data_IF_556162861271
#
_entry.id   IF_556162861271
#
_cell.length_a   1.000
_cell.length_b   1.000
_cell.length_c   1.000
_cell.angle_alpha   90.00
_cell.angle_beta   90.00
_cell.angle_gamma   90.00
#
_symmetry.space_group_name_H-M   'P 1'
#
loop_
_entity.id
_entity.type
_entity.pdbx_description
1 polymer ?
#
# COMPACT_ATOMS: atom_id res chain seq x y z
N UNK A 1 18.35 -0.85 -63.79
CA UNK A 1 17.24 -0.50 -63.38
C UNK A 1 17.06 -1.09 -62.22
N UNK A 2 17.10 -0.17 -61.06
CA UNK A 2 16.83 -0.44 -59.63
C UNK A 2 15.05 -0.79 -59.14
N UNK A 3 15.08 -2.01 -58.32
CA UNK A 3 13.98 -2.34 -58.35
C UNK A 3 13.73 -1.84 -56.66
N UNK A 4 13.18 -1.48 -56.23
CA UNK A 4 12.75 -0.51 -54.82
C UNK A 4 12.16 -1.80 -54.00
N UNK A 5 13.22 -1.63 -52.97
CA UNK A 5 12.35 -3.27 -52.13
C UNK A 5 11.60 -2.46 -50.76
N UNK A 6 10.57 -2.18 -51.23
CA UNK A 6 9.06 -1.98 -50.18
C UNK A 6 8.88 -2.52 -48.61
N UNK A 7 10.11 -2.11 -47.78
CA UNK A 7 10.18 -2.32 -46.42
C UNK A 7 8.67 -2.28 -45.96
N UNK A 8 7.64 -3.13 -45.69
CA UNK A 8 6.67 -3.03 -45.16
C UNK A 8 6.99 -2.87 -43.54
N UNK A 9 6.88 -1.47 -42.60
CA UNK A 9 7.02 -1.28 -41.44
C UNK A 9 5.39 -1.93 -40.50
N UNK A 10 5.83 -3.36 -40.36
CA UNK A 10 4.78 -4.04 -39.65
C UNK A 10 4.22 -3.45 -38.07
N UNK A 11 3.49 -2.21 -37.84
CA UNK A 11 3.44 -1.66 -36.79
C UNK A 11 2.57 -3.14 -35.88
N UNK A 12 3.11 -3.65 -34.88
CA UNK A 12 2.34 -4.75 -34.51
C UNK A 12 1.67 -3.72 -32.98
N UNK A 13 0.26 -3.71 -32.34
CA UNK A 13 0.19 -2.58 -31.48
C UNK A 13 0.55 -3.76 -30.09
N UNK A 14 1.83 -2.77 -29.23
CA UNK A 14 2.48 -3.95 -27.84
C UNK A 14 0.86 -3.52 -27.27
N UNK A 15 0.11 -3.89 -26.64
CA UNK A 15 -1.02 -3.87 -25.49
C UNK A 15 0.46 -3.91 -24.09
N UNK A 16 0.77 -3.28 -23.98
CA UNK A 16 1.15 -2.80 -22.57
C UNK A 16 0.55 -3.38 -21.40
N UNK A 17 0.51 -4.50 -20.67
CA UNK A 17 -0.13 -5.06 -19.54
C UNK A 17 0.52 -3.96 -18.34
N UNK A 18 -0.61 -3.32 -17.93
CA UNK A 18 -0.32 -1.69 -16.75
C UNK A 18 -0.49 -2.67 -15.50
N UNK A 19 0.59 -2.82 -15.01
CA UNK A 19 0.73 -3.92 -14.02
C UNK A 19 1.20 -2.62 -12.69
N UNK A 20 0.34 -1.68 -13.01
CA UNK A 20 0.71 -0.22 -11.84
C UNK A 20 0.13 -1.09 -10.46
N UNK A 21 1.05 -0.89 -9.37
CA UNK A 21 0.84 -1.30 -8.01
C UNK A 21 -0.34 -0.50 -7.40
N UNK A 22 -1.20 -1.35 -6.22
CA UNK A 22 -2.13 -0.60 -5.80
C UNK A 22 -1.11 0.15 -4.85
N UNK A 23 -1.39 1.31 -4.31
CA UNK A 23 -0.60 2.03 -3.20
C UNK A 23 -1.83 1.81 -2.10
N UNK A 24 -1.08 0.98 -1.16
CA UNK A 24 -2.40 1.65 0.28
C UNK A 24 -1.28 2.76 1.31
N UNK A 25 -1.85 4.10 1.76
CA UNK A 25 -0.73 5.19 2.38
C UNK A 25 -1.89 5.34 3.86
N UNK A 26 -0.84 4.94 5.04
CA UNK A 26 -1.49 4.79 6.16
C UNK A 26 -0.62 5.77 6.83
N UNK A 27 -1.60 7.22 7.43
CA UNK A 27 -0.89 7.98 8.44
C UNK A 27 -1.43 8.02 9.98
N UNK A 28 -0.73 8.08 11.27
CA UNK A 28 -1.34 7.57 12.15
C UNK A 28 -1.44 9.55 12.28
N UNK A 29 -2.84 9.80 13.07
CA UNK A 29 -3.14 11.00 13.87
C UNK A 29 -2.65 11.11 14.78
N UNK A 30 -3.55 11.73 15.95
CA UNK A 30 -3.35 11.55 17.71
C UNK A 30 -4.70 10.92 18.34
N UNK A 31 -4.22 10.00 19.31
CA UNK A 31 -4.98 8.95 19.58
C UNK A 31 -5.34 8.02 19.01
N UNK A 32 -4.43 6.74 18.63
CA UNK A 32 -4.90 6.11 18.04
C UNK A 32 -5.42 6.20 16.70
N UNK A 33 -5.66 7.34 15.71
CA UNK A 33 -6.74 7.58 14.50
C UNK A 33 -5.00 7.41 13.48
N UNK A 34 -6.00 6.58 12.74
CA UNK A 34 -5.49 6.28 10.85
C UNK A 34 -6.22 6.66 9.84
N UNK A 35 -5.70 7.59 9.17
CA UNK A 35 -6.26 7.50 8.21
C UNK A 35 -5.82 7.15 7.10
N UNK A 36 -6.66 6.13 6.52
CA UNK A 36 -6.08 5.12 5.07
C UNK A 36 -6.24 6.12 3.34
N UNK A 37 -5.86 6.03 2.49
CA UNK A 37 -5.72 5.87 1.72
C UNK A 37 -5.47 5.02 0.10
N UNK A 38 -6.22 5.34 -0.94
CA UNK A 38 -6.08 4.07 -1.59
C UNK A 38 -5.70 4.84 -3.46
N UNK A 39 -4.81 4.21 -3.93
CA UNK A 39 -4.60 4.51 -4.92
C UNK A 39 -4.63 3.41 -6.07
N UNK A 40 -5.79 3.32 -6.90
CA UNK A 40 -6.02 1.95 -7.53
C UNK A 40 -5.33 2.27 -8.75
N UNK A 41 -5.03 1.09 -9.42
CA UNK A 41 -4.50 0.95 -10.40
C UNK A 41 -6.21 1.05 -11.25
N UNK A 42 -5.85 1.40 -12.52
CA UNK A 42 -7.10 1.48 -13.70
C UNK A 42 -7.23 0.12 -13.89
N UNK A 43 -7.08 -0.70 -13.68
CA UNK A 43 -7.30 -2.23 -14.29
C UNK A 43 -8.25 -2.55 -12.98
N UNK A 44 -8.42 -2.52 -11.78
CA UNK A 44 -9.60 -2.35 -10.61
C UNK A 44 -10.28 -2.11 -11.01
N UNK A 45 -11.67 -2.62 -11.54
CA UNK A 45 -13.19 -1.68 -11.79
C UNK A 45 -13.53 -1.19 -10.37
N UNK A 46 -14.71 -0.11 -10.85
CA UNK A 46 -15.68 0.02 -9.38
C UNK A 46 -16.35 -0.82 -8.91
N UNK A 47 -16.79 -1.77 -9.64
CA UNK A 47 -17.45 -3.03 -8.67
C UNK A 47 -16.55 -3.58 -7.72
N UNK A 48 -14.93 -3.68 -7.87
CA UNK A 48 -13.79 -4.56 -7.01
C UNK A 48 -13.18 -3.64 -6.42
N UNK A 49 -13.40 -2.59 -5.55
CA UNK A 49 -12.25 -1.49 -4.86
C UNK A 49 -12.21 -2.65 -3.53
N UNK A 50 -10.65 -2.45 -3.67
CA UNK A 50 -10.06 -2.83 -2.49
C UNK A 50 -10.61 -1.78 -1.24
N UNK A 51 -10.58 -2.70 0.00
CA UNK A 51 -10.69 -2.45 0.91
C UNK A 51 -9.65 -2.90 2.38
N UNK A 52 -9.26 -1.70 2.69
CA UNK A 52 -8.18 -2.44 4.09
C UNK A 52 -8.71 -2.77 5.09
N UNK A 53 -8.74 -3.98 5.52
CA UNK A 53 -9.38 -4.71 7.24
C UNK A 53 -8.48 -4.01 8.14
N UNK A 54 -8.94 -3.10 8.76
CA UNK A 54 -7.86 -2.47 10.21
C UNK A 54 -8.57 -3.69 11.26
N UNK A 55 -7.35 -4.14 11.85
CA UNK A 55 -7.89 -5.19 13.28
C UNK A 55 -9.25 -4.80 13.95
N UNK A 56 -9.17 -5.86 14.69
CA UNK A 56 -10.96 -5.89 15.40
C UNK A 56 -11.20 -4.45 16.06
N UNK A 57 -10.08 -4.33 16.95
CA UNK A 57 -9.97 -2.96 17.22
C UNK A 57 -10.23 -1.45 17.63
N UNK A 58 -10.48 -1.66 16.06
CA UNK A 58 -10.19 -0.56 15.06
C UNK A 58 -12.08 0.28 14.57
N UNK A 59 -12.12 0.99 14.15
CA UNK A 59 -13.44 1.59 13.88
C UNK A 59 -13.43 2.54 12.81
N UNK A 60 -14.30 2.60 12.09
CA UNK A 60 -14.44 3.56 11.06
C UNK A 60 -15.03 5.08 11.64
N UNK A 61 -14.37 6.05 11.83
CA UNK A 61 -14.77 6.87 11.97
C UNK A 61 -15.85 7.61 11.97
N UNK A 62 -17.30 7.77 12.35
CA UNK A 62 -18.44 8.69 12.10
C UNK A 62 -18.27 9.65 11.16
N UNK A 63 -19.17 9.51 9.82
CA UNK A 63 -18.94 10.66 8.86
C UNK A 63 -17.53 10.92 8.13
N UNK A 64 -16.78 9.78 7.83
CA UNK A 64 -15.78 9.85 6.73
C UNK A 64 -15.45 7.96 7.12
N UNK A 65 -14.72 7.91 5.71
CA UNK A 65 -14.66 6.38 5.32
C UNK A 65 -13.51 5.70 4.93
N UNK A 66 -13.02 7.10 5.87
CA UNK A 66 -11.08 6.28 5.26
C UNK A 66 -10.14 7.31 6.64
N UNK A 67 -10.68 7.31 7.99
CA UNK A 67 -10.32 7.43 9.36
C UNK A 67 -10.94 6.13 10.20
N UNK A 68 -10.06 5.61 10.88
CA UNK A 68 -10.43 4.46 11.93
C UNK A 68 -9.71 5.07 12.79
N UNK A 69 -10.31 5.11 14.30
CA UNK A 69 -10.07 4.62 15.59
C UNK A 69 -10.25 3.70 16.09
N UNK A 70 -8.77 3.60 17.40
CA UNK A 70 -8.76 2.37 17.34
C UNK A 70 -8.56 2.25 19.01
N UNK A 71 -8.53 1.31 19.75
CA UNK A 71 -8.65 1.49 21.71
C UNK A 71 -7.22 1.33 21.51
N UNK A 72 -5.95 0.69 20.87
CA UNK A 72 -5.16 1.07 20.67
C UNK A 72 -4.40 0.81 19.72
N UNK A 73 -2.79 0.83 19.58
CA UNK A 73 -1.71 0.98 18.94
C UNK A 73 -1.85 0.15 17.76
N UNK A 74 -1.87 0.20 16.29
CA UNK A 74 -1.76 -0.55 15.31
C UNK A 74 -0.36 -1.26 14.89
N UNK A 75 0.55 -0.97 15.72
CA UNK A 75 2.15 -1.52 15.80
C UNK A 75 1.93 -3.02 16.16
N UNK A 76 2.29 -3.68 15.48
CA UNK A 76 2.57 -5.42 15.38
C UNK A 76 1.46 -5.68 15.12
N UNK A 77 0.56 -4.95 14.67
CA UNK A 77 -0.57 -5.94 14.25
C UNK A 77 -0.73 -6.30 12.68
N UNK A 78 -1.81 -7.03 12.41
CA UNK A 78 -1.95 -7.27 10.94
C UNK A 78 -2.79 -6.78 10.43
N UNK A 79 -2.26 -5.98 8.96
CA UNK A 79 -3.96 -5.46 8.27
C UNK A 79 -3.92 -6.51 6.61
N UNK A 80 -5.08 -6.44 5.93
CA UNK A 80 -5.40 -6.98 5.10
C UNK A 80 -5.95 -6.60 3.98
N UNK A 81 -5.75 -6.72 2.91
CA UNK A 81 -6.35 -5.98 1.80
C UNK A 81 -7.43 -6.94 1.16
N UNK A 82 -8.41 -6.47 1.07
CA UNK A 82 -10.19 -7.47 1.05
C UNK A 82 -10.37 -6.80 -0.24
N UNK A 83 -10.91 -7.87 -1.55
CA UNK A 83 -11.02 -7.32 -2.96
C UNK A 83 -12.52 -8.30 -2.59
N UNK A 84 -13.95 -7.09 -3.33
CA UNK A 84 -15.25 -8.19 -2.57
C UNK A 84 -15.86 -8.70 -3.41
N UNK A 85 -14.85 -8.69 -5.32
CA UNK A 85 -15.42 -9.68 -6.26
C UNK A 85 -14.50 -10.94 -6.67
N UNK A 86 -12.96 -10.36 -6.72
CA UNK A 86 -11.98 -11.33 -7.48
C UNK A 86 -10.39 -10.55 -6.97
N UNK A 87 -9.31 -11.64 -6.45
CA UNK A 87 -8.05 -11.22 -6.52
C UNK A 87 -7.54 -10.17 -7.61
N UNK A 88 -6.97 -9.59 -7.60
CA UNK A 88 -6.47 -8.79 -8.56
C UNK A 88 -4.75 -9.21 -9.00
N UNK A 89 -4.45 -9.96 -9.85
CA UNK A 89 -2.53 -10.02 -9.43
C UNK A 89 -1.62 -9.28 -9.30
N UNK A 90 -2.22 -7.27 -8.91
CA UNK A 90 -0.91 -6.71 -8.97
C UNK A 90 -0.38 -6.60 -7.44
N UNK A 91 0.91 -6.16 -7.58
CA UNK A 91 1.44 -5.93 -6.44
C UNK A 91 0.86 -4.35 -5.64
N UNK A 92 1.22 -4.48 -4.10
CA UNK A 92 0.75 -4.30 -3.48
C UNK A 92 1.74 -3.08 -2.82
N UNK A 93 1.96 -1.43 -2.89
CA UNK A 93 3.06 -0.82 -1.91
C UNK A 93 1.82 -0.34 -0.54
N UNK A 94 2.56 -0.55 0.66
CA UNK A 94 1.55 0.09 2.03
C UNK A 94 2.63 0.66 2.22
N UNK A 95 2.57 1.74 2.74
CA UNK A 95 3.65 2.87 3.22
C UNK A 95 2.22 3.04 4.69
N UNK A 96 3.06 3.08 5.94
CA UNK A 96 2.55 3.63 6.97
C UNK A 96 3.65 5.28 7.25
N UNK A 97 2.77 5.56 7.77
CA UNK A 97 3.75 7.33 8.36
C UNK A 97 3.19 7.16 9.86
N UNK A 98 3.97 7.13 10.90
CA UNK A 98 3.62 7.38 12.80
C UNK A 98 3.56 8.97 12.47
N UNK A 99 3.19 9.13 13.58
CA UNK A 99 3.15 10.62 14.56
C UNK A 99 4.83 11.15 15.21
N UNK A 100 5.47 9.82 15.28
CA UNK A 100 6.76 9.90 15.25
C UNK A 100 8.14 10.29 14.74
N UNK A 101 7.03 10.49 13.40
CA UNK A 101 8.14 10.40 12.33
C UNK A 101 8.53 9.02 11.42
N UNK A 102 8.64 8.00 12.16
CA UNK A 102 8.44 6.92 11.69
C UNK A 102 8.10 6.62 10.41
N UNK A 103 8.65 6.03 8.97
CA UNK A 103 8.43 5.92 8.36
C UNK A 103 8.40 4.54 8.09
N UNK A 104 7.58 3.53 7.44
CA UNK A 104 7.41 2.30 7.42
C UNK A 104 7.07 2.09 5.58
N UNK A 105 8.12 1.48 4.22
CA UNK A 105 7.34 1.29 3.17
C UNK A 105 7.27 -0.32 2.72
N UNK A 106 6.67 -0.92 2.25
CA UNK A 106 6.31 -2.46 2.25
C UNK A 106 6.31 -2.95 0.81
N UNK A 107 6.44 -3.62 -0.23
CA UNK A 107 6.28 -3.99 -1.49
C UNK A 107 5.84 -5.32 -0.70
N UNK A 108 4.05 -5.71 -0.94
CA UNK A 108 3.79 -7.14 -0.58
C UNK A 108 3.81 -7.59 -2.62
N UNK A 109 4.08 -8.85 -2.57
CA UNK A 109 4.00 -9.50 -3.56
C UNK A 109 3.07 -9.88 -4.76
N UNK A 110 2.34 -10.29 -5.60
CA UNK A 110 1.54 -10.60 -6.12
C UNK A 110 0.38 -11.93 -5.50
N UNK A 111 -0.98 -11.88 -4.79
CA UNK A 111 -1.06 -12.35 -3.60
C UNK A 111 -1.24 -12.43 -2.72
N UNK A 112 -0.10 -11.77 -2.13
CA UNK A 112 0.04 -11.51 -0.94
C UNK A 112 -1.16 -10.10 -0.49
N UNK A 113 -2.25 -10.34 0.24
CA UNK A 113 -2.40 -9.50 0.54
C UNK A 113 -2.52 -9.13 2.62
N UNK A 114 -1.81 -9.59 2.91
CA UNK A 114 -1.67 -9.19 4.62
C UNK A 114 -0.27 -8.44 4.72
N UNK A 115 -0.37 -7.82 5.62
CA UNK A 115 1.00 -7.14 6.06
C UNK A 115 1.04 -6.80 7.28
N UNK A 116 2.03 -7.17 8.31
CA UNK A 116 2.20 -6.96 9.48
C UNK A 116 2.64 -5.24 9.73
N UNK A 117 1.95 -4.97 10.14
CA UNK A 117 2.95 -3.39 10.99
C UNK A 117 3.92 -3.47 11.71
N UNK A 118 5.26 -3.28 11.53
CA UNK A 118 6.43 -3.20 12.39
C UNK A 118 6.31 -2.55 13.56
N UNK A 119 6.87 -2.65 14.57
CA UNK A 119 6.90 -2.28 16.31
C UNK A 119 7.57 -0.95 15.57
N UNK A 120 7.07 -0.30 17.06
CA UNK A 120 7.76 1.14 16.99
C UNK A 120 9.04 1.25 17.35
N UNK A 121 9.79 2.07 16.62
CA UNK A 121 11.49 1.86 16.68
C UNK A 121 11.34 3.08 18.35
N UNK A 122 12.27 2.14 19.37
CA UNK A 122 12.37 3.18 20.53
C UNK A 122 13.31 4.24 20.69
N UNK A 123 12.69 6.02 20.57
CA UNK A 123 14.26 6.32 20.39
C UNK A 123 15.60 6.54 21.07
N UNK A 124 15.39 5.74 22.15
CA UNK A 124 16.46 5.44 23.34
C UNK A 124 17.26 4.41 22.74
N UNK A 125 17.36 3.52 21.84
CA UNK A 125 18.11 2.58 21.27
C UNK A 125 18.72 3.34 19.80
N UNK A 126 17.89 4.54 19.23
CA UNK A 126 19.01 4.94 18.23
C UNK A 126 19.58 5.89 18.28
N UNK A 127 19.71 6.51 19.75
CA UNK A 127 20.90 7.25 20.70
C UNK A 127 21.82 6.34 21.14
N UNK A 128 21.49 5.34 21.69
CA UNK A 128 22.64 4.41 21.75
C UNK A 128 23.61 3.50 21.01
N UNK A 129 22.81 3.74 19.82
CA UNK A 129 23.69 2.84 18.48
C UNK A 129 24.70 4.26 17.62
N UNK A 130 24.28 5.12 17.68
CA UNK A 130 25.18 6.55 17.25
C UNK A 130 26.03 6.59 18.06
N UNK A 131 25.94 6.49 19.61
CA UNK A 131 26.86 6.58 20.44
C UNK A 131 28.13 6.03 20.47
N UNK A 132 27.61 4.21 20.03
CA UNK A 132 28.35 3.17 19.93
C UNK A 132 29.45 3.07 18.53
N UNK A 133 28.82 3.48 17.30
CA UNK A 133 29.37 3.71 16.33
C UNK A 133 30.52 4.64 16.04
N UNK A 134 30.50 5.33 17.21
CA UNK A 134 31.27 6.97 17.37
C UNK A 134 32.57 6.94 18.47
#
# INVERSE_FOLDING_TARGET
MIRILALFFVASSVFADDFRPLYVEIGELQDYRYTVRLKRPPQVPPSNHPAIEMPEFCTVQPGTDNIYICSKDIAGSSLSINYPSFGVPNSSVVKMSFITGENHTVTLSRGELTWRVPLREEVSTVAAQYTWLG
#
